data_IF_051260843867
#
_entry.id   IF_051260843867
#
_cell.length_a   1.000
_cell.length_b   1.000
_cell.length_c   1.000
_cell.angle_alpha   90.00
_cell.angle_beta   90.00
_cell.angle_gamma   90.00
#
_symmetry.space_group_name_H-M   'P 1'
#
loop_
_entity.id
_entity.type
_entity.pdbx_description
1 polymer ?
#
# COMPACT_ATOMS: atom_id res chain seq x y z
N UNK A 1 -0.22 9.33 0.37
CA UNK A 1 1.05 9.66 -0.62
C UNK A 1 1.91 8.95 -1.64
N UNK A 2 2.35 8.88 -2.36
CA UNK A 2 2.85 8.07 -3.69
C UNK A 2 3.92 8.41 -3.93
N UNK A 3 5.15 7.80 -4.21
CA UNK A 3 6.52 7.80 -4.56
C UNK A 3 6.45 7.84 -6.04
N UNK A 4 7.17 8.22 -7.12
CA UNK A 4 7.63 8.14 -8.17
C UNK A 4 9.55 8.26 -8.76
N UNK A 5 10.47 7.45 -8.74
CA UNK A 5 11.49 6.91 -8.35
C UNK A 5 12.43 6.61 -9.61
N UNK A 6 12.51 7.77 -10.36
CA UNK A 6 12.57 7.46 -11.80
C UNK A 6 14.27 8.04 -12.05
N UNK A 7 14.67 9.17 -11.13
CA UNK A 7 16.02 9.58 -11.44
C UNK A 7 17.28 8.35 -11.40
N UNK A 8 17.69 7.92 -13.05
CA UNK A 8 19.14 7.13 -12.93
C UNK A 8 18.14 5.75 -13.07
N UNK A 9 16.95 5.62 -13.51
CA UNK A 9 16.55 4.31 -13.51
C UNK A 9 16.66 3.73 -15.32
N UNK A 10 16.13 5.20 -15.60
CA UNK A 10 15.88 3.98 -17.04
C UNK A 10 15.83 5.56 -18.34
N UNK A 11 16.19 5.42 -19.70
CA UNK A 11 16.52 6.06 -20.25
C UNK A 11 15.07 6.90 -20.91
N UNK A 12 14.55 8.14 -20.17
CA UNK A 12 13.72 8.78 -20.20
C UNK A 12 14.15 10.17 -20.60
N UNK A 13 12.83 10.99 -20.89
CA UNK A 13 13.37 12.73 -21.28
C UNK A 13 13.70 13.05 -19.63
N UNK A 14 14.62 13.74 -20.36
CA UNK A 14 15.37 14.63 -18.75
C UNK A 14 14.95 15.10 -17.67
N UNK A 15 13.72 15.93 -18.05
CA UNK A 15 12.65 16.83 -17.26
C UNK A 15 11.96 15.56 -16.04
N UNK A 16 11.66 14.08 -16.71
CA UNK A 16 11.01 13.43 -16.69
C UNK A 16 12.39 12.68 -15.37
N UNK A 17 13.33 12.79 -15.60
CA UNK A 17 14.73 11.93 -15.08
C UNK A 17 15.00 12.45 -13.75
N UNK A 18 13.48 12.73 -12.62
CA UNK A 18 13.76 12.92 -11.22
C UNK A 18 12.86 12.01 -10.29
N UNK A 19 13.28 12.30 -9.35
CA UNK A 19 12.45 11.58 -7.88
C UNK A 19 11.28 12.60 -7.25
N UNK A 20 10.18 11.85 -7.51
CA UNK A 20 8.74 13.03 -6.80
C UNK A 20 8.27 12.22 -5.66
N UNK A 21 7.99 12.91 -4.35
CA UNK A 21 6.67 13.03 -3.99
C UNK A 21 5.41 13.66 -4.37
N UNK A 22 4.26 12.63 -5.02
CA UNK A 22 3.24 13.17 -4.61
C UNK A 22 2.03 13.10 -3.48
N UNK A 23 1.41 14.20 -3.52
CA UNK A 23 0.98 14.41 -1.72
C UNK A 23 -1.01 14.28 -2.76
N UNK A 24 -1.95 13.22 -1.92
CA UNK A 24 -2.73 13.17 -2.53
C UNK A 24 -3.39 13.66 -0.86
N UNK A 25 -4.35 14.65 -1.68
CA UNK A 25 -5.30 15.49 -0.57
C UNK A 25 -6.44 15.80 -0.53
N UNK A 26 -7.33 15.76 -0.08
CA UNK A 26 -8.80 16.21 -0.14
C UNK A 26 -9.57 16.57 1.31
N UNK A 27 -10.03 17.06 0.89
CA UNK A 27 -11.62 17.26 2.13
C UNK A 27 -12.84 16.82 1.64
N UNK A 28 -13.15 15.98 2.58
CA UNK A 28 -14.49 15.68 2.51
C UNK A 28 -15.33 16.12 3.36
N UNK A 29 -16.59 17.04 2.83
CA UNK A 29 -17.29 17.17 3.89
C UNK A 29 -18.99 17.48 3.39
N UNK A 30 -19.75 17.41 3.91
CA UNK A 30 -21.35 17.59 3.84
C UNK A 30 -22.12 18.82 3.87
N UNK A 31 -23.01 19.07 3.20
CA UNK A 31 -23.42 20.34 2.81
C UNK A 31 -25.06 19.82 3.66
N UNK A 32 -25.84 21.28 3.69
CA UNK A 32 -26.94 21.19 4.20
C UNK A 32 -27.89 20.02 4.09
N UNK A 33 -28.28 19.75 3.75
CA UNK A 33 -28.84 19.07 2.04
C UNK A 33 -28.72 17.43 2.14
N UNK A 34 -27.40 17.19 3.23
CA UNK A 34 -26.72 15.68 2.89
C UNK A 34 -26.09 15.50 1.79
N UNK A 35 -25.87 16.06 1.07
CA UNK A 35 -24.58 16.19 -0.29
C UNK A 35 -23.67 16.43 0.25
N UNK A 36 -22.30 15.66 -0.43
CA UNK A 36 -21.18 15.15 -0.66
C UNK A 36 -20.66 16.21 -1.45
N UNK A 37 -19.15 16.97 -0.61
CA UNK A 37 -18.38 17.46 -1.09
C UNK A 37 -17.13 17.24 -1.24
N UNK A 38 -16.37 16.51 -2.33
CA UNK A 38 -15.05 16.34 -2.13
C UNK A 38 -13.91 17.30 -2.85
N UNK A 39 -13.42 17.99 -2.02
CA UNK A 39 -12.19 18.96 -2.67
C UNK A 39 -11.21 18.66 -2.68
N UNK A 40 -9.93 18.43 -3.72
CA UNK A 40 -8.98 18.08 -3.74
C UNK A 40 -7.77 18.82 -3.91
N UNK A 41 -8.37 20.10 -3.41
CA UNK A 41 -7.14 21.24 -3.37
C UNK A 41 -6.06 20.97 -2.61
N UNK A 42 -4.82 21.37 -3.04
CA UNK A 42 -3.57 20.76 -2.16
C UNK A 42 -2.86 19.47 -2.79
N UNK A 43 -3.94 18.63 -3.29
CA UNK A 43 -3.03 17.67 -4.08
C UNK A 43 -1.98 18.02 -4.76
N UNK A 44 -1.10 17.18 -5.03
CA UNK A 44 0.22 17.79 -5.69
C UNK A 44 -0.22 18.60 -7.95
N UNK A 45 0.48 19.25 -8.34
CA UNK A 45 0.38 19.06 -9.84
C UNK A 45 1.32 18.01 -10.20
N UNK A 46 0.32 17.98 -11.25
CA UNK A 46 0.55 16.60 -12.36
C UNK A 46 1.81 16.84 -12.74
N UNK A 47 2.93 15.35 -12.95
CA UNK A 47 4.44 15.36 -13.10
C UNK A 47 4.59 14.33 -14.72
N UNK A 48 5.67 14.30 -14.94
CA UNK A 48 6.18 13.43 -15.84
C UNK A 48 6.15 12.15 -15.73
N UNK A 49 5.45 11.61 -15.45
CA UNK A 49 5.24 10.26 -14.99
C UNK A 49 3.73 9.52 -15.51
N UNK A 50 3.71 8.24 -15.11
CA UNK A 50 2.46 7.37 -15.33
C UNK A 50 1.11 7.89 -15.05
N UNK A 51 1.33 8.18 -13.57
CA UNK A 51 0.33 8.36 -12.15
C UNK A 51 0.04 9.79 -12.40
N UNK A 52 -0.40 10.47 -13.62
CA UNK A 52 -1.77 11.22 -13.73
C UNK A 52 -3.12 10.88 -13.43
N UNK A 53 -4.39 11.42 -13.16
CA UNK A 53 -5.59 11.54 -13.32
C UNK A 53 -5.96 12.62 -14.17
N UNK A 54 -7.40 12.03 -14.63
CA UNK A 54 -8.01 13.18 -14.79
C UNK A 54 -9.39 13.30 -14.22
N UNK A 55 -10.64 13.92 -14.20
CA UNK A 55 -11.98 14.38 -13.63
C UNK A 55 -12.50 12.77 -13.33
N UNK A 56 -12.69 12.68 -14.89
CA UNK A 56 -13.92 10.99 -15.06
C UNK A 56 -12.91 10.36 -14.26
N UNK A 57 -11.86 9.68 -14.65
CA UNK A 57 -11.40 8.61 -13.38
C UNK A 57 -11.38 8.37 -12.03
N UNK A 58 -11.23 9.84 -11.87
CA UNK A 58 -11.07 10.51 -10.04
C UNK A 58 -12.73 10.39 -9.72
N UNK A 59 -13.46 10.57 -10.92
CA UNK A 59 -15.19 10.34 -10.51
C UNK A 59 -15.55 8.62 -10.50
N UNK A 60 -14.70 8.24 -11.35
CA UNK A 60 -15.22 6.65 -11.10
C UNK A 60 -14.56 6.11 -9.97
N UNK A 61 -13.55 6.47 -9.15
CA UNK A 61 -12.93 5.83 -8.10
C UNK A 61 -13.94 6.28 -6.41
N UNK A 62 -14.39 7.73 -6.69
CA UNK A 62 -15.20 8.15 -5.76
C UNK A 62 -15.94 7.00 -6.21
N UNK A 63 -17.11 6.96 -7.38
CA UNK A 63 -18.67 6.31 -6.96
C UNK A 63 -18.47 4.54 -7.14
N UNK A 64 -17.29 4.13 -7.14
CA UNK A 64 -16.71 2.61 -6.65
C UNK A 64 -16.94 2.48 -5.15
N UNK A 65 -16.06 3.78 -4.35
CA UNK A 65 -16.19 4.06 -3.16
C UNK A 65 -17.65 4.01 -2.87
N UNK A 66 -18.46 4.70 -3.21
CA UNK A 66 -19.71 5.18 -2.15
C UNK A 66 -20.32 3.52 -2.43
N UNK A 67 -20.66 3.27 -3.81
CA UNK A 67 -21.60 2.12 -4.58
C UNK A 67 -20.85 0.84 -3.31
N UNK A 68 -19.69 0.68 -2.89
CA UNK A 68 -19.51 -0.33 -1.77
C UNK A 68 -20.12 -0.17 -0.93
N UNK A 69 -20.22 1.30 -0.01
CA UNK A 69 -20.09 1.70 1.22
C UNK A 69 -21.44 1.87 2.00
N UNK A 70 -22.29 2.90 1.09
CA UNK A 70 -23.41 3.26 1.73
C UNK A 70 -24.98 3.03 0.68
N UNK A 71 -24.18 3.00 -0.47
CA UNK A 71 -25.41 3.06 -1.96
C UNK A 71 -25.18 1.28 -2.34
N UNK A 72 -24.34 0.60 -1.40
CA UNK A 72 -24.82 -1.01 -1.58
C UNK A 72 -25.78 -1.60 -2.21
N UNK A 73 -27.23 -1.07 -1.22
CA UNK A 73 -28.55 -1.60 -1.40
C UNK A 73 -29.18 -0.50 -2.38
N UNK A 74 -28.76 0.44 -3.04
CA UNK A 74 -29.01 1.35 -3.77
C UNK A 74 -28.98 0.53 -5.61
N UNK A 75 -29.63 1.04 -6.21
CA UNK A 75 -29.53 0.70 -7.61
C UNK A 75 -28.32 1.61 -7.98
N UNK A 76 -27.05 0.96 -8.37
CA UNK A 76 -25.76 1.05 -8.98
C UNK A 76 -25.88 2.21 -9.81
N UNK A 77 -26.03 3.21 -10.08
CA UNK A 77 -26.30 4.26 -11.35
C UNK A 77 -25.59 5.82 -11.06
N UNK A 78 -25.65 6.02 -12.36
CA UNK A 78 -25.17 7.54 -12.29
C UNK A 78 -25.84 8.05 -11.05
N UNK A 79 -27.37 7.83 -10.73
CA UNK A 79 -28.09 8.81 -9.27
C UNK A 79 -27.28 9.13 -8.45
N UNK A 80 -26.69 8.04 -8.30
CA UNK A 80 -25.46 8.29 -6.87
C UNK A 80 -24.79 9.30 -6.73
N UNK A 81 -24.33 9.62 -8.15
CA UNK A 81 -23.17 11.03 -8.38
C UNK A 81 -24.23 12.36 -8.18
N UNK A 82 -25.64 12.18 -8.26
CA UNK A 82 -26.63 13.57 -8.68
C UNK A 82 -26.02 14.17 -6.74
N UNK A 83 -25.87 13.32 -5.76
CA UNK A 83 -25.27 14.02 -4.19
C UNK A 83 -24.14 14.11 -4.02
N UNK A 84 -23.06 14.23 -5.24
CA UNK A 84 -21.69 14.45 -4.96
C UNK A 84 -21.57 15.66 -6.17
N UNK A 85 -20.17 16.09 -4.90
CA UNK A 85 -19.69 17.42 -6.30
C UNK A 85 -18.30 17.58 -5.69
N UNK A 86 -17.76 16.90 -6.77
CA UNK A 86 -16.08 16.68 -7.17
C UNK A 86 -15.87 18.17 -7.53
N UNK A 87 -14.13 18.60 -6.72
CA UNK A 87 -14.19 19.71 -7.49
C UNK A 87 -12.44 19.71 -7.64
N UNK A 88 -11.79 19.35 -8.46
CA UNK A 88 -10.61 18.88 -9.02
C UNK A 88 -10.34 20.30 -9.71
N UNK A 89 -8.76 20.61 -9.02
CA UNK A 89 -8.52 22.30 -9.33
C UNK A 89 -7.62 22.27 -10.63
N UNK A 90 -7.94 22.86 -11.46
CA UNK A 90 -6.54 22.96 -12.63
C UNK A 90 -5.64 23.08 -12.76
N UNK A 91 -4.43 22.03 -12.87
CA UNK A 91 -2.66 21.92 -12.82
C UNK A 91 -2.99 21.17 -11.82
N UNK A 92 -3.86 20.53 -11.23
CA UNK A 92 -3.55 19.17 -10.17
C UNK A 92 -3.29 17.83 -10.63
N UNK A 93 -2.92 16.88 -9.89
CA UNK A 93 -2.75 15.78 -11.00
C UNK A 93 -3.69 15.28 -11.08
N UNK A 94 -5.01 15.43 -10.68
CA UNK A 94 -6.49 14.72 -11.36
C UNK A 94 -7.31 15.75 -11.91
N UNK A 95 -6.36 16.94 -12.59
CA UNK A 95 -6.76 18.02 -13.81
C UNK A 95 -5.78 18.40 -14.42
N UNK A 96 -4.98 17.65 -14.83
CA UNK A 96 -3.17 18.49 -15.61
C UNK A 96 -4.59 19.40 -16.46
N UNK A 97 -3.46 20.75 -16.79
CA UNK A 97 -3.54 21.73 -17.49
C UNK A 97 -2.82 21.22 -18.86
N UNK A 98 -2.25 20.45 -19.02
CA UNK A 98 -1.61 19.71 -20.72
C UNK A 98 -2.34 18.58 -21.22
N UNK A 99 -2.15 18.55 -22.00
CA UNK A 99 -2.27 17.19 -22.97
C UNK A 99 -0.94 15.99 -23.16
N UNK A 100 0.17 16.19 -22.36
CA UNK A 100 1.16 15.73 -22.39
C UNK A 100 1.16 14.64 -20.74
N UNK A 101 0.42 15.14 -20.31
CA UNK A 101 0.09 14.27 -18.64
C UNK A 101 -0.46 12.79 -19.27
N UNK A 102 0.85 11.81 -18.96
CA UNK A 102 0.02 10.51 -18.87
C UNK A 102 -0.67 10.25 -18.13
N UNK A 103 -1.70 9.20 -18.19
CA UNK A 103 -2.75 8.43 -16.64
C UNK A 103 -2.48 7.41 -17.05
N UNK A 104 -1.47 6.53 -17.65
CA UNK A 104 -1.19 4.89 -17.98
C UNK A 104 -1.57 4.12 -16.73
N UNK A 105 -1.27 4.49 -15.60
CA UNK A 105 -1.68 4.12 -14.31
C UNK A 105 -2.54 5.03 -13.69
N UNK A 106 -3.81 5.54 -14.33
CA UNK A 106 -4.45 6.13 -13.05
C UNK A 106 -5.25 5.66 -12.12
N UNK A 107 -5.47 4.27 -12.13
CA UNK A 107 -5.60 3.55 -11.17
C UNK A 107 -4.72 3.76 -9.44
N UNK A 108 -3.28 4.07 -9.78
CA UNK A 108 -3.05 4.17 -8.70
C UNK A 108 -2.93 5.77 -8.16
N UNK A 109 -3.53 6.72 -8.63
CA UNK A 109 -4.46 7.72 -7.93
C UNK A 109 -5.69 8.04 -7.27
N UNK A 110 -6.63 7.13 -8.65
CA UNK A 110 -7.72 7.17 -7.86
C UNK A 110 -8.17 6.32 -6.57
N UNK A 111 -7.58 5.02 -6.60
CA UNK A 111 -7.30 4.29 -5.22
C UNK A 111 -6.95 5.18 -4.23
N UNK A 112 -5.69 5.87 -4.41
CA UNK A 112 -5.38 6.64 -3.07
C UNK A 112 -6.77 7.59 -2.59
N UNK A 113 -7.52 8.83 -3.39
CA UNK A 113 -8.40 9.27 -3.71
C UNK A 113 -9.46 8.55 -2.89
N UNK A 114 -9.71 7.43 -3.02
CA UNK A 114 -11.17 6.56 -2.56
C UNK A 114 -10.77 5.78 -1.36
N UNK A 115 -9.52 5.84 -1.09
CA UNK A 115 -8.61 5.52 0.12
C UNK A 115 -9.12 6.67 1.22
N UNK A 116 -8.63 7.90 0.89
CA UNK A 116 -9.59 8.99 1.75
C UNK A 116 -10.40 9.40 1.96
N UNK A 117 -11.11 9.17 1.11
CA UNK A 117 -12.80 9.63 1.08
C UNK A 117 -13.47 8.36 1.63
N UNK A 118 -13.14 6.99 1.17
CA UNK A 118 -13.97 6.03 2.61
C UNK A 118 -13.24 5.82 4.13
N UNK A 119 -12.02 6.55 3.93
CA UNK A 119 -11.96 6.70 5.24
C UNK A 119 -12.14 8.11 6.25
N UNK A 120 -12.81 8.81 5.37
CA UNK A 120 -14.06 9.75 6.17
C UNK A 120 -15.29 9.25 6.07
N UNK A 121 -15.76 8.34 5.53
CA UNK A 121 -17.35 7.87 5.65
C UNK A 121 -17.19 6.54 6.62
N UNK A 122 -16.05 5.80 6.72
CA UNK A 122 -15.98 5.07 7.66
C UNK A 122 -15.95 5.04 8.89
N UNK A 123 -14.96 6.34 9.39
CA UNK A 123 -15.06 7.00 10.49
C UNK A 123 -16.56 7.42 11.48
N UNK A 124 -16.86 8.44 10.26
CA UNK A 124 -18.65 8.27 10.33
C UNK A 124 -19.55 7.24 11.08
N UNK A 125 -19.06 6.16 10.26
CA UNK A 125 -20.17 5.18 10.46
C UNK A 125 -19.96 4.93 11.71
N UNK A 126 -18.74 4.96 12.38
CA UNK A 126 -18.07 4.58 13.92
C UNK A 126 -18.67 5.29 14.43
N UNK A 127 -18.28 6.61 14.73
CA UNK A 127 -18.63 7.79 15.66
C UNK A 127 -20.38 7.86 15.02
N UNK A 128 -21.33 7.16 14.56
CA UNK A 128 -22.99 7.18 14.60
C UNK A 128 -22.80 6.15 15.23
N UNK A 129 -21.94 4.63 15.63
CA UNK A 129 -22.19 3.73 16.16
C UNK A 129 -22.45 2.58 14.70
N UNK A 130 -22.78 2.70 13.67
CA UNK A 130 -22.82 1.56 12.51
C UNK A 130 -21.29 0.78 12.76
N UNK A 131 -20.96 -0.03 13.77
CA UNK A 131 -20.12 -0.68 14.05
C UNK A 131 -19.70 -1.53 12.57
N UNK A 132 -20.79 -2.22 12.50
CA UNK A 132 -21.32 -3.37 11.50
C UNK A 132 -20.10 -2.67 9.99
N UNK A 133 -20.36 -1.33 9.63
CA UNK A 133 -20.55 -1.09 9.00
C UNK A 133 -18.79 -0.27 8.26
N UNK A 134 -18.44 -0.05 9.48
CA UNK A 134 -17.13 0.56 9.80
C UNK A 134 -15.97 -0.73 9.63
N UNK A 135 -14.86 0.22 8.55
CA UNK A 135 -13.73 -0.58 8.50
C UNK A 135 -12.48 0.10 8.35
N UNK A 136 -11.66 -0.51 8.33
CA UNK A 136 -10.00 0.38 7.68
C UNK A 136 -10.15 -0.28 5.86
N UNK A 137 -10.52 0.78 5.59
CA UNK A 137 -10.88 0.87 4.13
C UNK A 137 -9.48 1.21 3.09
N UNK A 138 -8.58 0.30 3.36
CA UNK A 138 -7.22 0.45 2.84
C UNK A 138 -6.77 -1.08 1.96
N UNK A 139 -7.13 -0.22 0.44
CA UNK A 139 -6.23 -0.94 -0.18
C UNK A 139 -4.82 -1.08 -1.18
N UNK A 140 -4.00 -2.07 -0.67
CA UNK A 140 -2.57 -1.83 -1.49
C UNK A 140 -2.36 -2.64 -2.39
N UNK A 141 -2.96 -2.62 -3.75
CA UNK A 141 -2.92 -3.85 -5.17
C UNK A 141 -1.79 -3.40 -5.35
N UNK A 142 -1.23 -4.72 -6.50
CA UNK A 142 0.03 -4.23 -7.61
C UNK A 142 -0.42 -5.55 -8.55
N UNK A 143 0.43 -5.29 -9.73
CA UNK A 143 0.17 -5.83 -11.02
C UNK A 143 1.72 -5.99 -11.54
N UNK A 144 2.06 -6.87 -11.70
CA UNK A 144 2.93 -7.98 -12.34
C UNK A 144 2.66 -6.90 -13.86
N UNK A 145 3.38 -6.67 -14.45
CA UNK A 145 2.89 -6.66 -15.67
C UNK A 145 4.18 -6.58 -16.64
N UNK A 146 3.80 -6.69 -18.14
CA UNK A 146 5.54 -6.84 -18.66
C UNK A 146 5.05 -7.09 -20.39
N UNK A 147 6.35 -7.08 -20.86
CA UNK A 147 5.71 -7.43 -22.43
C UNK A 147 7.41 -8.35 -22.63
N UNK A 148 6.87 -9.42 -24.21
CA UNK A 148 8.05 -10.02 -24.29
C UNK A 148 7.84 -10.75 -25.90
N UNK A 149 8.92 -11.56 -26.47
CA UNK A 149 8.94 -12.11 -27.20
C UNK A 149 9.13 -13.43 -27.86
N UNK A 150 7.88 -14.41 -27.54
CA UNK A 150 7.92 -15.79 -27.40
C UNK A 150 9.52 -16.06 -28.43
N UNK A 151 9.84 -17.65 -28.32
CA UNK A 151 10.82 -18.13 -28.88
C UNK A 151 10.87 -18.45 -30.41
N UNK A 152 9.16 -18.08 -31.32
CA UNK A 152 8.86 -17.99 -32.82
C UNK A 152 8.59 -16.77 -33.31
N UNK A 153 9.10 -15.72 -31.62
CA UNK A 153 9.00 -14.52 -32.73
C UNK A 153 7.84 -13.65 -32.41
N UNK A 154 6.76 -13.97 -31.73
CA UNK A 154 5.37 -13.36 -31.50
C UNK A 154 5.74 -12.63 -30.42
N UNK A 155 5.13 -10.99 -30.17
CA UNK A 155 5.68 -10.31 -29.33
C UNK A 155 4.01 -10.59 -28.34
N UNK A 156 4.13 -10.37 -27.29
CA UNK A 156 3.07 -10.33 -26.46
C UNK A 156 3.30 -9.31 -25.14
N UNK A 157 2.19 -9.04 -24.41
CA UNK A 157 1.73 -7.91 -23.43
C UNK A 157 1.36 -8.70 -21.94
N UNK A 158 1.55 -8.38 -20.70
CA UNK A 158 0.55 -9.52 -19.92
C UNK A 158 0.30 -8.18 -18.68
N UNK A 159 -0.49 -8.61 -17.88
CA UNK A 159 -0.81 -7.93 -16.69
C UNK A 159 -1.62 -9.24 -15.87
N UNK A 160 -0.37 -9.39 -15.04
CA UNK A 160 -1.02 -10.59 -13.94
C UNK A 160 -1.69 -10.03 -12.49
N UNK A 161 -3.46 -9.69 -12.44
CA UNK A 161 -4.39 -9.57 -12.12
C UNK A 161 -4.45 -10.52 -10.33
N UNK A 162 -3.97 -10.78 -9.82
CA UNK A 162 -3.38 -11.40 -8.87
C UNK A 162 -3.52 -10.95 -7.65
N UNK A 163 -3.21 -9.98 -7.54
CA UNK A 163 -3.22 -8.75 -6.34
C UNK A 163 -4.25 -7.72 -6.68
N UNK A 164 -4.70 -7.42 -7.90
CA UNK A 164 -5.33 -6.42 -8.73
C UNK A 164 -6.90 -6.91 -8.31
N UNK A 165 -7.00 -8.02 -8.22
CA UNK A 165 -8.41 -8.84 -8.08
C UNK A 165 -8.81 -9.45 -7.01
N UNK A 166 -7.93 -8.97 -6.11
CA UNK A 166 -8.29 -8.95 -4.03
C UNK A 166 -7.06 -9.08 -3.78
N UNK A 167 -7.44 -8.59 -2.73
CA UNK A 167 -6.62 -8.37 -1.49
C UNK A 167 -7.29 -8.36 -0.24
N UNK A 168 -6.66 -8.24 0.66
CA UNK A 168 -7.11 -8.08 2.18
C UNK A 168 -8.23 -6.98 2.53
N UNK A 169 -9.43 -7.40 3.57
CA UNK A 169 -10.12 -6.59 3.71
C UNK A 169 -9.41 -6.00 5.09
N UNK A 170 -9.33 -4.69 5.57
CA UNK A 170 -8.92 -4.03 6.81
C UNK A 170 -9.71 -4.40 7.99
N UNK A 171 -9.40 -4.17 9.02
CA UNK A 171 -9.93 -4.60 10.57
C UNK A 171 -11.50 -3.77 10.41
N UNK A 172 -12.25 -4.37 11.31
CA UNK A 172 -13.73 -3.82 12.19
C UNK A 172 -12.92 -3.04 13.26
N UNK A 173 -13.86 -2.27 13.76
CA UNK A 173 -14.13 -1.87 15.13
C UNK A 173 -14.45 -3.10 16.33
N UNK A 174 -14.51 -4.31 15.78
CA UNK A 174 -15.08 -5.80 16.85
C UNK A 174 -14.47 -6.84 16.00
N UNK A 175 -13.41 -6.95 14.99
CA UNK A 175 -13.30 -8.39 14.62
C UNK A 175 -11.74 -7.62 13.47
N UNK A 176 -11.12 -8.78 13.47
CA UNK A 176 -9.83 -8.76 12.41
C UNK A 176 -10.66 -8.96 10.93
N UNK A 177 -9.44 -8.23 10.23
CA UNK A 177 -9.89 -7.98 8.34
C UNK A 177 -9.43 -9.76 7.83
N UNK A 178 -10.18 -10.02 6.56
CA UNK A 178 -10.13 -11.00 6.37
C UNK A 178 -8.88 -11.01 5.11
N UNK A 179 -8.18 -11.95 4.86
CA UNK A 179 -7.79 -11.90 3.57
C UNK A 179 -8.22 -12.12 2.51
N UNK A 180 -7.97 -11.77 1.33
CA UNK A 180 -8.27 -11.96 0.18
C UNK A 180 -9.48 -11.98 -0.39
N UNK A 181 -10.70 -11.08 0.09
CA UNK A 181 -11.58 -11.13 0.12
C UNK A 181 -11.88 -9.51 -0.55
N UNK A 182 -11.34 -8.62 -1.09
CA UNK A 182 -11.87 -7.33 -0.52
C UNK A 182 -10.62 -6.38 -1.74
N UNK A 183 -11.37 -5.88 -2.92
CA UNK A 183 -10.74 -4.87 -3.65
C UNK A 183 -11.51 -3.63 -3.76
N UNK A 184 -11.20 -2.47 -3.73
CA UNK A 184 -11.68 -0.95 -3.96
C UNK A 184 -12.63 -0.76 -4.92
N UNK A 185 -11.98 -1.94 -6.02
CA UNK A 185 -12.60 -1.37 -7.64
C UNK A 185 -13.43 -2.53 -8.06
N UNK A 186 -13.56 -3.54 -7.45
CA UNK A 186 -14.94 -4.31 -7.72
C UNK A 186 -15.66 -5.43 -5.94
N UNK A 187 -16.51 -5.51 -6.21
CA UNK A 187 -17.35 -6.44 -5.48
C UNK A 187 -17.51 -7.73 -5.19
N UNK A 188 -16.92 -8.41 -6.62
CA UNK A 188 -16.45 -9.68 -7.02
C UNK A 188 -14.94 -9.88 -7.16
N UNK A 189 -14.33 -9.77 -6.01
CA UNK A 189 -12.82 -10.07 -5.97
C UNK A 189 -12.77 -11.34 -5.97
N UNK A 190 -11.63 -11.54 -6.97
CA UNK A 190 -10.93 -12.87 -7.43
C UNK A 190 -9.56 -13.17 -7.09
N UNK A 191 -8.52 -13.78 -6.78
CA UNK A 191 -7.29 -13.32 -7.13
C UNK A 191 -6.73 -14.42 -8.58
N UNK A 192 -7.70 -14.94 -9.21
CA UNK A 192 -7.30 -15.98 -10.03
C UNK A 192 -6.75 -17.22 -9.89
N UNK A 193 -6.78 -18.02 -11.03
CA UNK A 193 -6.66 -19.62 -10.61
C UNK A 193 -4.64 -19.57 -10.61
N UNK A 194 -3.76 -20.15 -9.87
CA UNK A 194 -2.28 -20.38 -10.92
C UNK A 194 -2.68 -20.68 -11.95
N UNK A 195 -2.77 -22.03 -12.29
CA UNK A 195 -2.62 -22.48 -13.53
C UNK A 195 -3.39 -22.13 -14.49
N UNK A 196 -4.26 -20.78 -14.55
CA UNK A 196 -4.77 -20.43 -15.27
C UNK A 196 -3.66 -19.32 -15.84
N UNK A 197 -3.36 -18.58 -15.13
CA UNK A 197 -2.19 -18.29 -15.33
C UNK A 197 -0.71 -17.85 -15.58
N UNK A 198 -0.16 -19.62 -15.16
CA UNK A 198 0.94 -19.92 -16.09
C UNK A 198 0.44 -20.42 -17.84
N UNK A 199 -1.19 -20.69 -17.64
CA UNK A 199 -1.25 -20.88 -19.15
C UNK A 199 -1.14 -19.72 -19.96
N UNK A 200 -1.81 -18.57 -19.35
CA UNK A 200 -1.69 -17.74 -20.17
C UNK A 200 -0.84 -16.51 -19.85
N UNK A 201 0.22 -16.54 -19.14
CA UNK A 201 1.43 -16.08 -18.95
C UNK A 201 2.50 -16.89 -19.02
N UNK A 202 2.96 -17.34 -20.30
CA UNK A 202 4.17 -18.51 -20.29
C UNK A 202 5.26 -18.42 -19.57
N UNK A 203 5.82 -17.62 -19.49
CA UNK A 203 7.59 -17.10 -18.43
C UNK A 203 6.62 -17.38 -17.10
N UNK A 204 5.65 -17.02 -16.79
CA UNK A 204 5.43 -16.97 -14.91
C UNK A 204 4.89 -17.93 -14.55
N UNK A 205 6.01 -18.79 -13.76
CA UNK A 205 5.41 -20.28 -12.97
C UNK A 205 5.12 -19.40 -11.06
N UNK A 206 4.34 -20.53 -10.72
CA UNK A 206 4.56 -20.16 -8.97
C UNK A 206 5.47 -21.53 -8.68
N UNK A 207 6.13 -20.52 -8.05
CA UNK A 207 6.87 -21.39 -6.82
C UNK A 207 6.39 -21.37 -5.99
N UNK A 208 5.54 -19.91 -5.69
CA UNK A 208 5.03 -20.02 -3.74
C UNK A 208 3.87 -18.93 -3.92
N UNK A 209 2.49 -19.24 -3.46
CA UNK A 209 1.32 -18.43 -3.48
C UNK A 209 0.94 -18.35 -2.29
N UNK A 210 1.17 -17.55 -1.57
CA UNK A 210 1.24 -17.69 -0.12
C UNK A 210 0.49 -16.46 0.57
N UNK A 211 0.15 -16.45 1.86
CA UNK A 211 -0.01 -15.09 2.49
C UNK A 211 1.63 -15.08 3.21
N UNK A 212 1.96 -13.67 3.69
CA UNK A 212 2.86 -12.86 4.04
C UNK A 212 2.69 -13.32 5.42
N UNK A 213 3.39 -13.59 6.27
CA UNK A 213 3.48 -13.57 7.51
C UNK A 213 3.84 -12.42 8.12
N UNK A 214 2.96 -12.07 8.92
CA UNK A 214 3.11 -10.59 9.60
C UNK A 214 2.91 -8.78 9.21
N UNK A 215 2.47 -9.40 7.49
CA UNK A 215 2.24 -8.61 6.36
C UNK A 215 0.72 -7.98 7.02
N UNK A 216 0.48 -6.89 7.62
CA UNK A 216 -1.21 -6.58 8.12
C UNK A 216 -1.00 -5.57 8.62
N UNK A 217 -1.71 -4.18 8.99
CA UNK A 217 -1.60 -3.40 9.96
C UNK A 217 -2.36 -3.62 11.32
N UNK A 218 -1.20 -4.12 12.11
CA UNK A 218 -1.94 -3.98 13.20
C UNK A 218 -2.49 -3.05 14.58
N UNK A 219 -3.55 -3.59 14.94
CA UNK A 219 -4.23 -2.90 16.12
C UNK A 219 -4.89 -4.26 17.23
N UNK A 220 -5.71 -3.44 18.51
CA UNK A 220 -6.54 -4.17 18.87
C UNK A 220 -7.18 -5.32 17.84
N UNK A 221 -7.78 -4.91 16.81
CA UNK A 221 -7.97 -5.87 15.52
C UNK A 221 -7.00 -5.96 14.51
N UNK A 222 -6.13 -6.66 13.90
CA UNK A 222 -5.07 -6.25 13.30
C UNK A 222 -6.08 -6.49 11.21
N UNK A 223 -5.45 -5.80 10.19
CA UNK A 223 -6.26 -6.06 9.21
C UNK A 223 -6.08 -7.37 8.93
N UNK A 224 -6.76 -7.47 7.62
CA UNK A 224 -6.17 -8.59 6.65
C UNK A 224 -4.70 -9.03 6.78
N UNK A 225 -4.29 -10.15 6.88
CA UNK A 225 -2.64 -10.43 5.76
C UNK A 225 -2.83 -10.19 4.86
N UNK A 226 -1.69 -9.58 3.92
CA UNK A 226 -1.88 -9.68 2.49
C UNK A 226 -0.73 -10.93 2.15
N UNK A 227 -0.78 -11.24 0.57
CA UNK A 227 -0.52 -11.88 -0.02
C UNK A 227 1.18 -11.76 -0.51
N UNK A 228 1.98 -13.28 -0.53
CA UNK A 228 3.32 -13.44 -1.37
C UNK A 228 3.09 -14.45 -2.57
N UNK A 229 3.93 -14.21 -3.64
CA UNK A 229 4.00 -15.00 -4.64
C UNK A 229 5.40 -14.92 -5.01
N UNK A 230 5.77 -15.64 -5.30
CA UNK A 230 7.09 -16.05 -6.20
C UNK A 230 7.05 -16.70 -7.70
N UNK A 231 7.37 -16.33 -8.23
CA UNK A 231 7.41 -16.15 -9.82
C UNK A 231 8.62 -16.87 -10.52
N UNK A 232 8.79 -17.97 -10.70
CA UNK A 232 9.76 -18.43 -11.67
C UNK A 232 9.65 -18.17 -12.96
N UNK A 233 10.91 -17.85 -13.26
CA UNK A 233 10.86 -17.08 -14.99
C UNK A 233 11.36 -18.41 -16.13
N UNK A 234 10.65 -19.11 -16.58
CA UNK A 234 10.94 -20.33 -17.83
C UNK A 234 10.39 -19.58 -19.20
N UNK A 235 10.74 -20.67 -19.96
CA UNK A 235 10.58 -20.24 -21.65
C UNK A 235 10.84 -18.97 -22.08
N UNK A 236 12.00 -18.04 -21.30
CA UNK A 236 10.93 -16.53 -21.20
C UNK A 236 11.11 -16.35 -23.08
N UNK A 237 11.49 -17.08 -24.06
CA UNK A 237 11.30 -16.55 -25.21
C UNK A 237 13.06 -15.95 -25.65
N UNK A 238 12.96 -14.93 -26.62
CA UNK A 238 13.99 -13.96 -27.76
C UNK A 238 13.66 -12.71 -26.44
N UNK A 239 12.72 -12.58 -25.70
CA UNK A 239 13.21 -11.47 -24.64
C UNK A 239 11.76 -11.51 -23.64
N UNK A 240 12.01 -10.89 -22.14
CA UNK A 240 11.29 -10.78 -21.49
C UNK A 240 11.08 -9.62 -20.40
N UNK A 241 10.34 -8.56 -20.35
CA UNK A 241 10.91 -7.57 -19.76
C UNK A 241 9.63 -7.23 -18.67
N UNK A 242 10.12 -7.07 -17.44
CA UNK A 242 8.96 -7.22 -16.31
C UNK A 242 9.11 -5.75 -15.61
N UNK A 243 7.63 -5.60 -15.06
CA UNK A 243 8.15 -4.77 -14.03
C UNK A 243 6.81 -4.58 -13.37
N UNK A 244 6.38 -3.93 -12.56
CA UNK A 244 4.78 -3.15 -11.72
C UNK A 244 4.19 -2.41 -12.22
N UNK A 245 3.05 -2.38 -11.81
CA UNK A 245 2.06 -1.01 -11.67
C UNK A 245 1.16 -1.17 -10.43
N UNK A 246 1.30 -0.43 -9.91
CA UNK A 246 0.01 -0.82 -8.73
C UNK A 246 -0.03 0.66 -7.84
N UNK A 247 -0.47 0.11 -6.43
CA UNK A 247 -1.11 1.58 -5.87
C UNK A 247 0.26 1.02 -4.53
N UNK A 248 0.22 1.56 -3.07
CA UNK A 248 0.93 1.97 -2.17
C UNK A 248 2.67 1.67 -2.70
N UNK A 249 3.15 2.36 -3.19
CA UNK A 249 4.43 2.59 -3.05
C UNK A 249 4.69 4.10 -2.23
N UNK A 250 5.20 4.42 -1.11
CA UNK A 250 5.70 5.22 -0.32
C UNK A 250 7.31 5.41 0.39
N UNK A 251 7.80 6.66 0.35
CA UNK A 251 8.99 6.84 1.00
C UNK A 251 8.97 6.91 2.43
N UNK A 252 8.10 6.47 3.02
CA UNK A 252 7.36 6.43 4.48
C UNK A 252 6.50 5.08 5.05
N UNK A 253 6.80 4.56 6.14
CA UNK A 253 5.89 3.54 6.03
C UNK A 253 4.13 3.83 6.26
N UNK A 254 4.18 5.16 5.97
CA UNK A 254 2.54 5.52 5.69
C UNK A 254 1.53 5.46 4.63
N UNK A 255 1.41 4.32 3.98
CA UNK A 255 1.02 4.13 2.97
C UNK A 255 -1.22 3.95 3.07
N UNK A 256 -1.41 3.15 4.03
CA UNK A 256 -2.28 3.43 4.83
C UNK A 256 -2.27 4.38 5.94
N UNK A 257 -3.58 4.73 6.86
CA UNK A 257 -3.22 5.52 8.02
C UNK A 257 -3.62 4.49 9.19
N UNK A 258 -4.69 3.25 9.04
CA UNK A 258 -5.06 2.46 10.20
C UNK A 258 -6.29 3.52 10.56
N UNK A 259 -7.03 2.72 11.29
CA UNK A 259 -8.22 3.54 12.46
C UNK A 259 -8.06 3.15 13.94
N UNK A 260 -8.44 4.28 14.41
CA UNK A 260 -8.38 4.49 15.72
C UNK A 260 -7.68 4.41 16.55
N UNK A 261 -6.02 4.16 16.46
CA UNK A 261 -5.32 4.12 16.97
C UNK A 261 -4.18 2.48 16.38
N UNK A 262 -5.08 2.36 15.68
CA UNK A 262 -4.59 0.59 14.42
C UNK A 262 -3.28 1.47 13.74
N UNK A 263 -2.36 0.44 13.43
CA UNK A 263 -1.34 0.91 12.58
C UNK A 263 -1.95 0.40 10.74
N UNK A 264 -1.61 1.23 10.10
CA UNK A 264 -1.46 1.23 8.34
C UNK A 264 -0.65 -0.28 8.29
N UNK A 265 -1.11 -1.03 6.85
CA UNK A 265 -0.75 -2.02 6.16
C UNK A 265 0.92 -1.29 6.30
N UNK A 266 1.83 -2.29 5.85
CA UNK A 266 2.80 -2.33 4.94
C UNK A 266 2.31 -2.12 3.45
N UNK A 267 3.27 -1.37 2.96
CA UNK A 267 3.32 -0.50 1.31
C UNK A 267 4.02 -2.16 0.36
N UNK A 268 3.84 -2.15 -0.51
CA UNK A 268 4.19 -3.18 -1.49
C UNK A 268 5.61 -3.25 -1.62
N UNK A 269 6.40 -4.57 -1.63
CA UNK A 269 7.40 -4.84 -1.70
C UNK A 269 7.78 -5.82 -2.97
N UNK A 270 8.57 -5.57 -4.04
CA UNK A 270 8.90 -6.05 -4.80
C UNK A 270 10.45 -6.94 -4.65
N UNK A 271 10.83 -7.92 -5.08
CA UNK A 271 12.03 -8.56 -4.88
C UNK A 271 12.29 -8.98 -6.32
N UNK A 272 13.44 -8.80 -6.51
CA UNK A 272 14.02 -9.40 -7.99
C UNK A 272 15.51 -10.48 -8.26
N UNK A 273 15.44 -11.19 -8.04
CA UNK A 273 16.58 -12.29 -8.11
C UNK A 273 17.01 -12.45 -9.32
N UNK A 274 18.35 -12.64 -10.22
CA UNK A 274 18.30 -12.67 -11.49
C UNK A 274 19.73 -13.32 -11.71
N UNK A 275 19.69 -14.37 -12.04
CA UNK A 275 21.35 -15.35 -12.72
C UNK A 275 21.22 -16.36 -11.45
N UNK A 276 19.67 -16.79 -11.04
CA UNK A 276 20.02 -17.38 -9.81
C UNK A 276 20.02 -18.87 -9.77
N UNK A 277 20.31 -19.54 -8.65
CA UNK A 277 20.98 -21.24 -8.80
C UNK A 277 19.42 -21.87 -8.51
N UNK A 278 18.19 -21.53 -9.23
CA UNK A 278 17.19 -22.38 -9.08
C UNK A 278 17.09 -23.51 -8.95
N UNK A 279 17.67 -23.87 -10.32
CA UNK A 279 17.91 -25.25 -10.50
C UNK A 279 18.55 -26.19 -9.44
N UNK A 280 19.65 -25.80 -9.04
CA UNK A 280 20.29 -26.51 -7.97
C UNK A 280 19.64 -26.76 -6.69
N UNK A 281 18.86 -25.34 -6.57
CA UNK A 281 17.83 -25.77 -5.43
C UNK A 281 16.93 -26.38 -5.28
N UNK A 282 15.97 -27.33 -6.90
CA UNK A 282 15.03 -27.73 -6.98
C UNK A 282 15.62 -29.30 -7.04
N UNK A 283 16.94 -29.63 -8.32
CA UNK A 283 17.84 -30.31 -7.80
C UNK A 283 18.01 -31.31 -6.56
N UNK A 284 18.34 -30.19 -5.58
CA UNK A 284 18.72 -30.88 -3.89
C UNK A 284 17.86 -31.64 -3.19
N UNK A 285 16.96 -30.67 -2.97
CA UNK A 285 15.71 -30.90 -1.76
C UNK A 285 14.50 -30.80 -2.36
N UNK A 286 14.37 -29.87 -3.66
CA UNK A 286 12.83 -29.02 -3.68
C UNK A 286 12.77 -27.85 -3.08
N UNK A 287 14.10 -27.37 -1.69
CA UNK A 287 13.54 -26.26 -0.82
C UNK A 287 13.82 -24.93 -1.70
N UNK A 288 12.68 -24.48 -2.39
CA UNK A 288 12.81 -22.84 -2.86
C UNK A 288 12.37 -21.90 -2.19
N UNK A 289 12.70 -20.51 -2.07
CA UNK A 289 11.54 -19.59 -1.49
C UNK A 289 10.68 -19.74 -2.19
N UNK A 290 9.19 -19.24 -1.33
CA UNK A 290 7.77 -19.48 -1.90
C UNK A 290 7.02 -17.59 -1.44
N UNK A 291 7.92 -17.08 -0.52
CA UNK A 291 7.63 -15.76 -0.28
C UNK A 291 8.62 -15.09 -0.54
N UNK A 292 7.88 -13.39 -0.84
CA UNK A 292 9.39 -12.76 -1.01
C UNK A 292 10.24 -12.51 0.21
N UNK A 293 9.59 -12.39 1.62
CA UNK A 293 10.38 -12.30 2.59
C UNK A 293 11.39 -14.02 2.70
N UNK A 294 10.84 -15.10 2.26
CA UNK A 294 11.97 -16.27 1.83
C UNK A 294 12.66 -16.01 0.82
N UNK A 295 12.83 -15.17 -0.08
CA UNK A 295 13.91 -15.14 -1.37
C UNK A 295 14.87 -14.11 -0.58
N UNK A 296 14.40 -13.02 0.28
CA UNK A 296 15.49 -12.06 0.76
C UNK A 296 16.12 -13.20 1.65
N UNK A 297 15.41 -13.67 2.74
CA UNK A 297 15.94 -14.50 3.34
C UNK A 297 17.04 -15.70 2.80
N UNK A 298 16.41 -16.40 2.17
CA UNK A 298 17.71 -17.15 1.50
C UNK A 298 18.58 -17.20 0.78
N UNK A 299 18.73 -15.41 0.06
CA UNK A 299 19.82 -14.68 -0.25
C UNK A 299 20.75 -14.47 0.85
N UNK A 300 20.47 -13.94 2.35
CA UNK A 300 20.80 -13.42 3.07
C UNK A 300 21.89 -14.69 3.66
N UNK A 301 21.18 -15.85 3.73
CA UNK A 301 21.34 -17.25 3.80
C UNK A 301 22.66 -18.08 3.08
N UNK A 302 22.89 -17.03 2.03
CA UNK A 302 23.58 -17.56 0.96
C UNK A 302 23.64 -19.12 0.46
N UNK A 303 22.07 -19.27 0.36
CA UNK A 303 21.44 -20.84 -0.29
C UNK A 303 20.74 -20.39 -1.31
N UNK A 304 19.99 -19.00 -1.78
CA UNK A 304 19.88 -18.40 -2.92
C UNK A 304 21.19 -17.77 -3.52
N UNK A 305 21.78 -17.59 -4.62
CA UNK A 305 22.84 -17.39 -5.22
C UNK A 305 22.09 -16.31 -5.93
N UNK A 306 22.70 -15.15 -6.89
CA UNK A 306 22.32 -14.04 -7.58
C UNK A 306 22.20 -12.97 -7.18
N UNK A 307 21.91 -11.98 -8.20
CA UNK A 307 21.18 -10.41 -8.19
C UNK A 307 20.11 -10.02 -7.64
N UNK A 308 20.06 -9.75 -6.45
CA UNK A 308 19.02 -10.04 -5.45
C UNK A 308 18.89 -8.15 -4.95
N UNK A 309 17.67 -8.03 -5.26
CA UNK A 309 16.97 -6.53 -5.13
C UNK A 309 15.80 -6.32 -4.85
N UNK A 310 15.69 -5.51 -3.69
CA UNK A 310 14.27 -5.26 -3.08
C UNK A 310 14.13 -3.92 -3.17
N UNK A 311 12.86 -4.10 -3.94
CA UNK A 311 12.49 -2.60 -4.13
C UNK A 311 10.90 -2.01 -3.69
N UNK A 312 10.96 -0.92 -2.62
CA UNK A 312 9.83 -0.23 -2.23
C UNK A 312 9.13 0.87 -2.99
N UNK A 313 9.50 1.06 -4.64
CA UNK A 313 8.46 1.36 -5.49
C UNK A 313 8.70 0.55 -7.14
N UNK A 314 8.29 1.36 -8.02
CA UNK A 314 7.89 0.55 -9.07
C UNK A 314 9.22 0.48 -9.88
N UNK A 315 9.92 -0.82 -9.72
CA UNK A 315 11.45 -1.19 -10.38
C UNK A 315 11.28 -0.74 -11.59
N UNK A 316 12.13 -0.40 -12.72
CA UNK A 316 12.44 0.35 -13.84
C UNK A 316 12.23 -1.72 -14.53
N UNK A 317 11.92 -1.62 -16.03
CA UNK A 317 11.70 -2.68 -16.67
C UNK A 317 12.91 -3.53 -16.00
N UNK A 318 12.87 -4.84 -15.68
CA UNK A 318 14.00 -5.86 -15.59
C UNK A 318 14.06 -6.86 -16.93
N UNK A 319 15.09 -6.91 -17.42
CA UNK A 319 15.23 -7.89 -18.75
C UNK A 319 15.61 -9.40 -17.81
N UNK A 320 14.26 -10.02 -17.50
CA UNK A 320 14.46 -10.85 -16.87
C UNK A 320 14.87 -12.61 -18.24
N UNK A 321 15.69 -13.85 -17.40
CA UNK A 321 16.15 -14.78 -17.95
C UNK A 321 15.43 -16.22 -17.44
N UNK A 322 15.53 -16.87 -17.88
CA UNK A 322 15.22 -18.15 -17.55
C UNK A 322 15.91 -18.48 -16.15
N UNK A 323 15.56 -18.90 -15.08
CA UNK A 323 15.79 -19.16 -13.81
C UNK A 323 15.58 -17.93 -12.89
N UNK A 324 15.15 -16.73 -13.56
CA UNK A 324 15.27 -15.56 -12.59
C UNK A 324 14.20 -15.35 -11.96
N UNK A 325 14.10 -14.98 -10.46
CA UNK A 325 12.70 -14.54 -9.49
C UNK A 325 12.03 -13.44 -9.77
N UNK A 326 10.73 -13.38 -9.45
CA UNK A 326 9.84 -12.08 -9.24
C UNK A 326 8.64 -12.23 -8.07
N UNK A 327 9.53 -12.12 -7.54
CA UNK A 327 8.79 -11.71 -5.75
C UNK A 327 7.75 -10.34 -5.27
N UNK A 328 6.90 -10.28 -5.13
CA UNK A 328 6.12 -9.76 -4.47
C UNK A 328 5.39 -10.03 -2.88
N UNK A 329 4.95 -9.17 -1.92
CA UNK A 329 4.39 -9.10 -1.64
C UNK A 329 3.21 -7.92 -1.32
N UNK A 330 1.90 -7.75 -1.32
CA UNK A 330 1.24 -6.99 -1.38
C UNK A 330 -0.74 -6.77 -0.67
N UNK A 331 -1.48 -6.30 -1.16
CA UNK A 331 -2.87 -6.70 -0.82
C UNK A 331 -2.99 -6.89 0.51
N UNK A 332 -2.06 -6.43 1.83
CA UNK A 332 -2.74 -5.97 2.95
C UNK A 332 -3.18 -4.67 3.11
N UNK A 333 -4.13 -4.57 4.54
CA UNK A 333 -4.91 -3.80 5.19
C UNK A 333 -4.19 -3.33 6.50
N UNK A 334 -4.81 -2.39 6.67
CA UNK A 334 -4.55 -1.26 7.98
C UNK A 334 -5.41 -2.40 9.51
N UNK A 335 -5.11 -2.15 10.09
CA UNK A 335 -5.81 -2.62 11.82
C UNK A 335 -6.51 -1.20 12.44
N UNK A 336 -7.27 -1.31 13.47
CA UNK A 336 -7.95 -0.96 14.20
C UNK A 336 -7.98 -0.93 15.89
N UNK A 337 -7.72 0.40 16.18
CA UNK A 337 -7.32 0.32 17.67
C UNK A 337 -6.03 0.25 17.68
N UNK A 338 -5.74 0.71 19.18
CA UNK A 338 -4.04 -0.03 19.91
C UNK A 338 -3.90 -0.97 19.82
N UNK A 339 -2.77 -1.52 19.40
CA UNK A 339 -2.24 -3.08 19.76
C UNK A 339 -2.28 -3.96 21.06
N UNK A 340 -1.93 -2.51 21.98
CA UNK A 340 -2.18 -2.95 23.47
C UNK A 340 -2.97 -3.39 24.16
N UNK A 341 -4.21 -3.51 23.20
CA UNK A 341 -5.69 -3.87 23.72
C UNK A 341 -6.25 -5.36 22.75
N UNK A 342 -5.42 -5.65 22.26
CA UNK A 342 -5.33 -7.01 21.37
C UNK A 342 -5.47 -7.82 22.52
N UNK A 343 -6.71 -8.67 22.26
CA UNK A 343 -6.81 -10.23 22.96
C UNK A 343 -5.57 -10.63 22.83
N UNK A 344 -5.13 -11.33 24.31
CA UNK A 344 -3.77 -11.74 24.10
C UNK A 344 -3.75 -13.47 23.41
N UNK A 345 -4.89 -14.34 23.60
CA UNK A 345 -5.10 -15.94 22.69
C UNK A 345 -5.63 -15.30 21.37
N UNK A 346 -5.64 -14.46 20.88
CA UNK A 346 -5.60 -13.70 19.73
C UNK A 346 -4.51 -13.60 18.95
N UNK A 347 -3.16 -12.92 19.86
CA UNK A 347 -2.40 -12.98 19.33
C UNK A 347 -1.36 -14.48 19.67
N UNK A 348 -1.85 -15.16 20.30
CA UNK A 348 -1.07 -16.74 20.57
C UNK A 348 -1.45 -17.13 19.32
N UNK A 349 -2.80 -17.22 18.94
CA UNK A 349 -3.31 -17.73 17.73
C UNK A 349 -2.46 -17.55 16.54
N UNK A 350 -2.46 -16.14 16.08
CA UNK A 350 -1.59 -15.80 15.43
C UNK A 350 -0.14 -16.13 15.30
N UNK A 351 0.45 -16.46 16.58
CA UNK A 351 2.09 -17.26 16.60
C UNK A 351 1.69 -18.73 15.93
N UNK A 352 0.87 -19.47 16.67
CA UNK A 352 -0.07 -20.87 16.48
C UNK A 352 0.27 -21.21 14.74
N UNK A 353 -0.43 -20.20 14.11
CA UNK A 353 -0.56 -20.49 12.99
C UNK A 353 0.36 -19.45 12.11
N UNK A 354 2.28 -19.03 12.58
CA UNK A 354 2.91 -19.02 11.93
C UNK A 354 2.63 -17.41 11.84
N UNK A 355 1.52 -16.65 11.48
CA UNK A 355 1.58 -15.33 11.18
C UNK A 355 2.37 -14.20 11.98
N UNK A 356 2.56 -14.95 12.95
CA UNK A 356 3.22 -13.33 13.96
C UNK A 356 4.68 -14.30 14.18
N UNK A 357 5.51 -13.47 14.41
CA UNK A 357 6.74 -14.30 15.37
C UNK A 357 6.51 -13.92 16.67
N UNK A 358 7.47 -14.39 17.91
CA UNK A 358 7.69 -14.65 19.19
C UNK A 358 7.72 -13.04 19.45
N UNK A 359 9.04 -12.53 18.73
CA UNK A 359 9.66 -11.53 19.13
C UNK A 359 8.92 -10.47 18.68
N UNK A 360 8.26 -10.62 18.14
CA UNK A 360 7.31 -9.17 17.29
C UNK A 360 6.14 -9.05 17.89
N UNK A 361 5.30 -10.45 18.63
CA UNK A 361 4.51 -10.52 19.47
C UNK A 361 4.26 -9.76 21.13
N UNK A 362 5.74 -9.53 21.21
CA UNK A 362 6.18 -8.69 22.41
C UNK A 362 6.06 -7.49 22.14
N UNK A 363 7.22 -7.06 20.63
CA UNK A 363 7.30 -5.79 20.58
C UNK A 363 5.93 -5.17 20.25
N UNK A 364 5.03 -5.37 19.70
CA UNK A 364 3.93 -4.63 19.06
C UNK A 364 2.87 -5.00 20.00
N UNK A 365 2.46 -5.99 20.97
CA UNK A 365 1.22 -6.33 21.76
C UNK A 365 1.39 -6.41 23.21
N UNK A 366 3.19 -6.42 23.28
CA UNK A 366 3.49 -6.67 24.66
C UNK A 366 3.24 -8.70 25.05
N UNK A 367 3.14 -9.48 24.62
CA UNK A 367 2.50 -10.40 24.36
C UNK A 367 3.88 -11.53 24.27
N UNK A 368 4.15 -11.83 25.44
CA UNK A 368 5.37 -12.83 26.10
C UNK A 368 4.55 -14.42 25.76
N UNK A 369 4.97 -15.17 24.85
CA UNK A 369 4.81 -16.49 24.47
C UNK A 369 5.77 -17.32 23.60
N UNK A 370 5.62 -18.20 24.34
CA UNK A 370 6.75 -19.42 23.08
C UNK A 370 6.07 -20.47 23.00
N UNK A 371 6.57 -20.72 21.05
CA UNK A 371 6.07 -21.76 20.29
C UNK A 371 7.24 -22.95 20.86
N UNK A 372 6.76 -24.25 21.23
CA UNK A 372 7.33 -25.41 21.00
C UNK A 372 7.63 -26.39 19.75
N UNK A 373 8.41 -27.13 19.63
CA UNK A 373 8.37 -28.00 18.45
C UNK A 373 7.81 -28.40 17.72
N UNK A 374 6.14 -28.97 18.80
CA UNK A 374 5.28 -29.61 18.35
C UNK A 374 4.28 -28.70 18.26
N UNK A 375 4.42 -27.20 17.74
CA UNK A 375 3.54 -25.75 17.48
C UNK A 375 2.44 -25.34 18.75
N UNK A 376 3.09 -26.03 19.82
CA UNK A 376 2.38 -25.56 21.06
C UNK A 376 2.72 -24.51 21.02
N UNK A 377 1.50 -23.13 21.44
CA UNK A 377 2.38 -22.17 21.96
C UNK A 377 1.87 -21.21 23.15
N UNK A 378 2.48 -21.44 24.07
CA UNK A 378 2.60 -21.10 25.84
C UNK A 378 2.34 -20.10 26.35
N UNK A 379 1.29 -19.09 26.65
CA UNK A 379 1.37 -17.51 27.22
C UNK A 379 2.11 -17.54 28.30
N UNK A 380 2.87 -16.61 28.89
CA UNK A 380 3.34 -16.31 29.97
C UNK A 380 2.44 -14.87 30.40
N UNK A 381 1.52 -15.33 31.20
CA UNK A 381 0.61 -13.80 31.39
C UNK A 381 1.60 -13.05 32.31
N UNK A 382 1.81 -13.40 33.03
CA UNK A 382 2.83 -12.55 34.21
C UNK A 382 2.95 -11.61 33.24
N UNK A 383 4.18 -12.54 32.66
CA UNK A 383 5.16 -11.49 31.53
C UNK A 383 4.83 -10.92 30.83
N UNK A 384 3.60 -11.21 30.40
CA UNK A 384 2.81 -10.11 29.26
C UNK A 384 2.34 -8.92 29.80
N UNK A 385 1.72 -9.24 31.17
CA UNK A 385 1.13 -7.72 32.02
C UNK A 385 2.54 -7.17 32.45
N UNK A 386 3.48 -7.35 32.38
CA UNK A 386 4.56 -7.06 32.62
C UNK A 386 5.08 -6.03 31.67
N UNK A 387 5.39 -6.92 30.23
CA UNK A 387 5.75 -6.39 29.22
C UNK A 387 4.55 -5.24 28.80
N UNK A 388 3.46 -5.22 28.78
CA UNK A 388 2.56 -4.73 28.39
C UNK A 388 2.40 -3.06 29.05
N UNK A 389 2.35 -3.27 31.01
CA UNK A 389 2.80 -2.11 31.33
C UNK A 389 4.15 -1.50 31.30
N UNK A 390 5.07 -2.26 30.70
CA UNK A 390 6.60 -1.27 30.42
C UNK A 390 6.32 -0.68 29.45
N UNK A 391 5.60 -1.68 28.15
CA UNK A 391 5.52 -0.46 27.03
C UNK A 391 4.75 0.65 26.80
N UNK A 392 3.72 0.83 27.83
CA UNK A 392 2.75 1.74 28.31
C UNK A 392 3.76 2.65 28.38
N UNK A 393 4.47 2.26 29.70
CA UNK A 393 5.41 3.52 30.15
C UNK A 393 6.16 4.29 29.46
N UNK A 394 7.03 3.00 28.46
CA UNK A 394 7.90 3.48 27.66
C UNK A 394 7.19 4.68 26.37
N UNK A 395 6.18 4.35 26.09
CA UNK A 395 5.66 5.23 25.15
C UNK A 395 5.10 6.38 25.62
N UNK A 396 4.56 6.86 27.22
CA UNK A 396 4.42 7.98 27.94
C UNK A 396 5.97 8.75 27.95
N UNK A 397 7.26 7.69 28.21
CA UNK A 397 8.50 8.83 28.11
C UNK A 397 8.80 8.97 27.17
N UNK A 398 9.02 8.34 25.99
CA UNK A 398 9.08 8.38 24.42
C UNK A 398 8.32 9.65 23.72
N UNK A 399 7.13 10.08 24.34
CA UNK A 399 6.27 10.97 23.78
C UNK A 399 6.88 12.49 23.82
N UNK A 400 6.42 13.01 23.60
CA UNK A 400 6.52 14.63 23.73
C UNK A 400 5.10 15.61 23.86
N UNK A 401 4.85 16.54 24.62
CA UNK A 401 3.37 17.27 23.89
C UNK A 401 3.73 18.03 22.49
N UNK A 402 2.32 17.83 22.16
CA UNK A 402 2.26 17.94 20.25
C UNK A 402 2.86 19.24 20.24
N UNK A 403 2.89 20.33 20.91
CA UNK A 403 2.82 21.87 20.63
C UNK A 403 4.92 22.12 20.66
N UNK A 404 5.70 21.18 21.68
CA UNK A 404 7.01 20.80 21.72
C UNK A 404 7.20 20.24 19.71
N UNK A 405 6.73 19.25 19.86
CA UNK A 405 7.03 18.87 18.42
C UNK A 405 6.88 19.73 17.24
N UNK A 406 5.43 20.12 17.45
CA UNK A 406 4.93 21.32 16.46
C UNK A 406 6.07 22.27 16.06
N UNK A 407 6.82 23.11 17.37
CA UNK A 407 7.88 24.19 17.58
C UNK A 407 9.06 23.42 16.65
N UNK A 408 9.15 22.08 16.96
CA UNK A 408 10.36 21.66 16.08
C UNK A 408 10.28 21.17 14.87
N UNK A 409 9.20 21.33 14.30
CA UNK A 409 8.72 20.76 13.08
C UNK A 409 9.02 22.27 12.14
N UNK A 410 8.35 23.20 12.72
CA UNK A 410 8.20 24.29 11.73
C UNK A 410 9.28 25.03 11.67
N UNK A 411 10.39 25.11 12.81
CA UNK A 411 11.71 25.55 12.61
C UNK A 411 12.27 24.83 11.29
N UNK A 412 11.88 23.21 11.44
CA UNK A 412 12.27 22.56 9.91
C UNK A 412 11.97 22.96 8.56
N UNK A 413 10.64 23.74 9.14
CA UNK A 413 9.71 24.39 7.51
C UNK A 413 10.41 25.27 7.34
N UNK A 414 10.48 26.11 8.66
CA UNK A 414 11.68 27.52 8.09
C UNK A 414 12.49 27.80 7.31
N UNK A 415 13.19 26.50 7.81
CA UNK A 415 14.49 26.23 7.32
C UNK A 415 14.66 25.40 6.32
N UNK A 416 13.99 25.12 5.79
CA UNK A 416 14.04 24.46 4.36
C UNK A 416 14.74 23.29 4.48
N UNK A 417 14.96 22.64 6.04
CA UNK A 417 15.71 21.58 6.08
C UNK A 417 14.90 20.18 6.37
N UNK A 418 14.42 19.56 5.34
CA UNK A 418 13.74 18.37 4.53
C UNK A 418 14.03 18.16 3.47
N UNK A 419 13.80 16.62 3.15
CA UNK A 419 13.93 16.12 2.01
C UNK A 419 13.85 16.71 0.70
N UNK A 420 14.40 17.16 -0.22
CA UNK A 420 14.22 18.00 -1.30
C UNK A 420 12.99 17.18 -1.92
N UNK A 421 12.63 16.18 -2.39
CA UNK A 421 11.24 15.54 -2.58
C UNK A 421 10.51 15.97 -1.96
N UNK A 422 10.53 16.08 -0.54
CA UNK A 422 9.53 16.85 0.25
C UNK A 422 8.70 18.09 -0.14
N UNK A 423 10.27 19.08 -0.14
CA UNK A 423 10.09 20.59 -0.45
C UNK A 423 9.06 20.51 -2.14
N UNK A 424 9.78 19.98 -2.55
CA UNK A 424 8.94 19.83 -4.60
C UNK A 424 7.38 19.59 -3.88
N UNK A 425 7.13 18.38 -3.45
CA UNK A 425 5.81 17.61 -2.58
C UNK A 425 4.95 19.25 -2.08
N UNK A 426 5.87 19.62 -1.57
CA UNK A 426 4.64 21.14 -0.98
C UNK A 426 4.50 22.46 -1.44
N UNK A 427 5.95 22.64 -1.96
CA UNK A 427 6.01 23.76 -3.49
C UNK A 427 4.63 23.56 -4.39
N UNK A 428 4.69 21.91 -4.90
CA UNK A 428 3.50 21.66 -5.78
C UNK A 428 2.08 21.71 -4.90
N UNK A 429 1.96 21.66 -4.13
CA UNK A 429 0.97 21.88 -3.21
C UNK A 429 0.25 23.53 -2.65
N UNK A 430 1.66 23.78 -2.03
CA UNK A 430 1.12 25.35 -2.39
C UNK A 430 0.99 26.00 -3.74
N UNK A 431 1.36 25.66 -4.46
CA UNK A 431 0.81 26.76 -5.84
C UNK A 431 -0.64 26.53 -5.76
N UNK A 432 -1.50 26.33 -5.02
CA UNK A 432 -3.06 26.17 -4.93
C UNK A 432 -3.33 27.34 -3.57
N UNK A 433 -4.02 28.59 -4.12
CA UNK A 433 -3.88 29.26 -3.01
C UNK A 433 -4.44 29.03 -1.30
N UNK A 434 -5.75 28.55 -1.87
CA UNK A 434 -6.54 27.66 -0.82
C UNK A 434 -5.45 26.77 0.65
N UNK A 435 -5.18 25.82 -0.11
CA UNK A 435 -4.11 24.90 0.22
C UNK A 435 -2.81 25.63 1.13
N UNK A 436 -2.33 26.74 0.09
CA UNK A 436 -0.87 27.47 0.97
C UNK A 436 -1.30 28.27 2.04
N UNK A 437 -2.90 29.24 2.16
CA UNK A 437 -3.48 29.93 3.32
C UNK A 437 -3.44 28.89 4.26
N UNK A 438 -3.86 27.27 4.16
CA UNK A 438 -3.84 26.33 5.33
C UNK A 438 -2.60 25.95 5.72
N UNK A 439 -1.81 25.77 5.17
CA UNK A 439 -0.27 25.57 5.58
C UNK A 439 0.44 26.67 6.18
N UNK A 440 0.32 27.73 5.81
CA UNK A 440 1.01 29.07 6.29
C UNK A 440 -0.10 28.86 7.66
N UNK A 441 -1.62 28.96 7.64
CA UNK A 441 -1.90 29.03 8.74
C UNK A 441 -1.57 27.94 10.00
N UNK A 442 -1.88 26.99 9.82
CA UNK A 442 -1.08 25.53 10.59
C UNK A 442 0.23 25.76 11.08
N UNK A 443 1.22 26.28 10.44
CA UNK A 443 2.53 26.88 10.62
C UNK A 443 2.40 28.18 11.70
N UNK A 444 1.72 28.91 11.25
CA UNK A 444 2.01 30.02 11.78
C UNK A 444 3.42 30.84 11.21
N UNK A 445 3.33 30.83 9.99
CA UNK A 445 4.42 31.69 8.79
C UNK A 445 4.39 32.59 8.46
N UNK A 446 4.74 33.47 7.93
CA UNK A 446 4.59 34.92 7.65
C UNK A 446 4.33 35.00 6.15
N UNK A 447 3.21 35.79 5.52
CA UNK A 447 1.96 36.04 4.62
C UNK A 447 3.05 35.99 3.23
N UNK A 448 4.28 36.11 2.60
CA UNK A 448 5.71 35.93 2.14
C UNK A 448 6.15 34.53 2.12
N UNK A 449 5.74 34.13 3.54
CA UNK A 449 6.57 32.55 3.34
C UNK A 449 6.34 31.84 2.25
N UNK A 450 7.46 31.31 1.66
CA UNK A 450 7.47 30.68 0.23
C UNK A 450 8.07 29.24 0.98
N UNK A 451 7.71 27.74 0.66
CA UNK A 451 8.75 26.97 1.05
C UNK A 451 9.45 26.06 -0.11
#
# INVERSE_FOLDING_TARGET
FRISMLKGQQKIWKHADKNEMVHVHAVFSQDEKGGIVFDTEGSSRWGYHGFNGYPGGSDVGLFLGITTTFAHSCKASAGVNMNVKSIYHEGSIYNPDTEFASCANIWAQSMQMQCLSSSAIHRSFFMRGYLEEAFAPEDSWDGVQGSGVLADGTPYGFTNFEWVGGGAMGAYPFKDGTPCTWAQHTQLCNVGNSEEFEYLIPPLHHLGRKLEPGYCGHGKYRGGVGQSSVHWMQETGQRLGVTRGGSATSMTSYLASGMNGGYPAPGVVTVTALNTNIPDLINADGDTPTTAGEVLEYAEQGKLTGEVTSWKYDPPEQSMGDNDLWANAAGASGGWGDPLERENNSVVEDIRIGQLPESFAKTMYGVVASKNELGEVTLDEAATKQEQAALYASRKTESKPAVEWWKEQKAKVESHTIRDELLEMYRSSTSFEGYNKHYRSFWQLDDDFEI
#
